data_IF_300563991549
#
_entry.id   IF_300563991549
#
_cell.length_a   1.000
_cell.length_b   1.000
_cell.length_c   1.000
_cell.angle_alpha   90.00
_cell.angle_beta   90.00
_cell.angle_gamma   90.00
#
_symmetry.space_group_name_H-M   'P 1'
#
loop_
_entity.id
_entity.type
_entity.pdbx_description
1 polymer ?
#
# COMPACT_ATOMS: atom_id res chain seq x y z
N UNK A 1 -9.63 5.69 16.21
CA UNK A 1 -11.40 6.43 16.13
C UNK A 1 -12.08 5.70 15.47
N UNK A 2 -11.97 6.26 13.89
CA UNK A 2 -12.72 6.20 12.88
C UNK A 2 -13.00 4.02 12.50
N UNK A 3 -11.88 3.66 13.51
CA UNK A 3 -11.97 1.88 13.53
C UNK A 3 -12.83 1.54 14.53
N UNK A 4 -13.10 2.35 15.86
CA UNK A 4 -13.11 1.85 17.20
C UNK A 4 -15.17 2.09 17.59
N UNK A 5 -15.57 3.09 16.38
CA UNK A 5 -16.99 3.56 16.63
C UNK A 5 -17.68 3.54 14.96
N UNK A 6 -18.59 2.98 14.90
CA UNK A 6 -19.36 3.18 13.36
C UNK A 6 -19.69 4.33 14.02
N UNK A 7 -19.85 4.82 12.45
CA UNK A 7 -20.42 6.39 12.39
C UNK A 7 -21.54 6.23 12.50
N UNK A 8 -22.10 7.77 13.28
CA UNK A 8 -23.52 7.88 14.28
C UNK A 8 -23.70 7.12 15.63
N UNK A 9 -22.47 6.34 16.61
CA UNK A 9 -22.68 5.31 17.56
C UNK A 9 -21.35 6.47 18.76
N UNK A 10 -21.85 6.24 19.77
CA UNK A 10 -21.47 6.79 20.99
C UNK A 10 -20.09 5.61 20.85
N UNK A 11 -19.11 6.27 20.95
CA UNK A 11 -18.07 5.09 21.64
C UNK A 11 -16.76 5.80 23.01
N UNK A 12 -16.41 5.10 23.50
CA UNK A 12 -15.49 4.72 24.36
C UNK A 12 -14.24 4.93 24.00
N UNK A 13 -13.75 6.64 24.11
CA UNK A 13 -12.32 6.69 23.27
C UNK A 13 -11.48 6.80 24.64
N UNK A 14 -10.35 6.34 24.78
CA UNK A 14 -9.43 6.37 26.15
C UNK A 14 -7.97 6.39 25.59
N UNK A 15 -6.87 7.11 26.01
CA UNK A 15 -5.66 7.40 25.59
C UNK A 15 -5.24 6.50 25.23
N UNK A 16 -5.11 5.20 25.85
CA UNK A 16 -4.62 4.26 26.30
C UNK A 16 -4.94 3.44 24.67
N UNK A 17 -6.31 2.99 24.40
CA UNK A 17 -6.62 2.55 22.85
C UNK A 17 -5.96 3.56 21.74
N UNK A 18 -6.12 4.74 21.82
CA UNK A 18 -5.74 5.65 20.90
C UNK A 18 -3.83 5.61 20.81
N UNK A 19 -3.15 5.40 21.45
CA UNK A 19 -1.92 5.11 21.66
C UNK A 19 -1.70 3.91 21.06
N UNK A 20 -2.52 2.83 21.86
CA UNK A 20 -1.94 1.42 21.48
C UNK A 20 -2.56 1.35 19.56
N UNK A 21 -3.54 1.91 19.25
CA UNK A 21 -4.18 2.19 17.56
C UNK A 21 -2.94 2.64 16.68
N UNK A 22 -2.25 4.18 17.60
CA UNK A 22 -0.78 4.47 16.59
C UNK A 22 -0.40 3.88 16.64
N UNK A 23 0.25 3.39 17.82
CA UNK A 23 2.25 2.24 17.45
C UNK A 23 1.72 0.84 17.04
N UNK A 24 0.40 -0.10 17.19
CA UNK A 24 0.28 -0.97 16.49
C UNK A 24 0.58 -0.95 14.68
N UNK A 25 -0.73 0.04 14.40
CA UNK A 25 -1.40 0.26 13.36
C UNK A 25 -0.25 0.76 12.08
N UNK A 26 -0.23 2.19 12.52
CA UNK A 26 0.75 3.54 12.01
C UNK A 26 2.44 2.77 12.18
N UNK A 27 2.70 3.14 13.22
CA UNK A 27 4.00 2.82 13.30
C UNK A 27 4.51 1.43 13.13
N UNK A 28 4.19 0.63 13.74
CA UNK A 28 4.28 -0.27 13.76
C UNK A 28 4.34 -1.08 12.44
N UNK A 29 3.06 -1.42 11.50
CA UNK A 29 2.74 -1.80 10.60
C UNK A 29 2.54 -0.76 9.55
N UNK A 30 2.31 -0.14 9.07
CA UNK A 30 2.51 0.58 7.93
C UNK A 30 3.94 1.31 7.97
N UNK A 31 4.67 1.98 8.74
CA UNK A 31 5.71 2.97 8.96
C UNK A 31 6.73 1.75 9.02
N UNK A 32 6.39 0.80 9.56
CA UNK A 32 7.66 -0.72 9.52
C UNK A 32 7.52 -1.14 8.16
N UNK A 33 6.40 -1.18 7.51
CA UNK A 33 6.29 -2.12 6.02
C UNK A 33 6.93 -1.22 5.06
N UNK A 34 7.02 0.18 5.26
CA UNK A 34 7.80 1.37 4.65
C UNK A 34 9.29 1.29 4.66
N UNK A 35 9.44 1.21 5.65
CA UNK A 35 10.95 1.20 6.20
C UNK A 35 11.94 0.14 5.48
N UNK A 36 11.17 -0.98 5.77
CA UNK A 36 11.73 -2.15 5.41
C UNK A 36 11.73 -2.45 4.09
N UNK A 37 10.94 -2.04 3.37
CA UNK A 37 10.76 -1.92 1.98
C UNK A 37 11.58 -1.21 0.93
N UNK A 38 11.52 -0.07 1.28
CA UNK A 38 12.14 0.75 1.25
C UNK A 38 13.63 1.50 0.85
N UNK A 39 14.21 0.94 2.23
CA UNK A 39 15.74 0.44 2.61
C UNK A 39 16.17 -0.65 2.11
N UNK A 40 15.18 -1.78 1.75
CA UNK A 40 15.29 -3.03 1.21
C UNK A 40 15.86 -2.97 -0.33
N UNK A 41 15.06 -1.98 -0.91
CA UNK A 41 15.35 -1.78 -2.00
C UNK A 41 16.58 -0.59 -2.70
N UNK A 42 16.32 0.43 -1.32
CA UNK A 42 17.99 1.19 -1.50
C UNK A 42 18.71 0.51 -2.13
N UNK A 43 19.21 -0.48 -1.30
CA UNK A 43 20.43 -1.56 -0.96
C UNK A 43 20.70 -2.09 -1.98
N UNK A 44 19.66 -2.89 -2.55
CA UNK A 44 19.91 -3.56 -3.52
C UNK A 44 19.44 -3.19 -4.89
N UNK A 45 18.70 -2.29 -5.43
CA UNK A 45 18.61 -1.90 -6.21
C UNK A 45 18.39 0.02 -6.74
N UNK A 46 19.30 0.42 -5.49
CA UNK A 46 20.04 1.84 -5.78
C UNK A 46 18.45 2.63 -5.88
N UNK A 47 17.18 1.99 -5.41
CA UNK A 47 16.10 2.93 -5.19
C UNK A 47 15.42 3.05 -6.40
N UNK A 48 15.99 2.49 -7.37
CA UNK A 48 15.13 1.99 -8.59
C UNK A 48 13.92 0.93 -8.56
N UNK A 49 12.73 1.50 -9.22
CA UNK A 49 11.97 0.66 -8.92
C UNK A 49 12.23 -0.74 -10.33
N UNK A 50 12.15 -1.61 -9.90
CA UNK A 50 12.12 -2.79 -11.18
C UNK A 50 11.66 -2.97 -12.50
N UNK A 51 12.23 -2.60 -13.45
CA UNK A 51 11.34 -2.72 -14.95
C UNK A 51 11.02 -4.19 -15.71
N UNK A 52 11.84 -4.82 -14.81
CA UNK A 52 12.10 -6.48 -15.34
C UNK A 52 11.47 -7.20 -13.83
N UNK A 53 10.32 -7.92 -14.24
CA UNK A 53 9.79 -9.20 -13.15
C UNK A 53 8.99 -9.85 -13.75
N UNK A 54 8.65 -10.72 -13.23
CA UNK A 54 8.10 -12.30 -13.23
C UNK A 54 6.82 -12.08 -12.94
N UNK A 55 6.05 -12.38 -12.71
CA UNK A 55 4.91 -12.59 -11.21
C UNK A 55 4.65 -14.41 -11.72
N UNK A 56 4.19 -14.56 -10.19
CA UNK A 56 3.82 -15.90 -10.06
C UNK A 56 2.56 -15.84 -9.64
N UNK A 57 2.22 -16.33 -9.48
CA UNK A 57 0.25 -17.01 -8.80
C UNK A 57 -0.17 -16.27 -7.83
N UNK A 58 1.13 -15.98 -6.63
CA UNK A 58 0.52 -15.21 -5.37
C UNK A 58 1.01 -14.09 -5.27
N UNK A 59 1.88 -13.78 -6.29
CA UNK A 59 2.28 -12.20 -6.49
C UNK A 59 0.93 -11.87 -7.24
N UNK A 60 0.36 -12.44 -8.28
CA UNK A 60 -0.59 -11.87 -9.08
C UNK A 60 -2.20 -11.95 -8.05
N UNK A 61 -2.14 -12.60 -7.38
CA UNK A 61 -3.50 -12.99 -6.35
C UNK A 61 -3.74 -12.38 -5.35
N UNK A 62 -2.18 -11.22 -4.63
CA UNK A 62 -2.14 -10.02 -3.61
C UNK A 62 -2.78 -9.04 -4.37
N UNK A 63 -1.88 -8.77 -5.54
CA UNK A 63 -2.45 -7.64 -6.16
C UNK A 63 -4.01 -7.90 -6.52
N UNK A 64 -4.37 -9.18 -7.24
CA UNK A 64 -5.91 -8.71 -7.80
C UNK A 64 -7.05 -8.80 -6.50
N UNK A 65 -7.08 -9.39 -5.48
CA UNK A 65 -7.02 -9.28 -4.35
C UNK A 65 -7.47 -7.62 -3.82
N UNK A 66 -6.67 -6.92 -3.99
CA UNK A 66 -6.51 -5.73 -4.30
C UNK A 66 -7.42 -4.94 -4.33
N UNK A 67 -7.33 -4.94 -5.96
CA UNK A 67 -8.20 -4.12 -6.64
C UNK A 67 -9.64 -4.18 -6.74
N UNK A 68 -10.19 -6.36 -6.67
CA UNK A 68 -11.22 -6.47 -6.73
C UNK A 68 -12.14 -5.96 -5.37
N UNK A 69 -11.41 -5.45 -4.45
CA UNK A 69 -12.39 -4.91 -3.31
C UNK A 69 -12.43 -3.33 -3.57
N UNK A 70 -11.46 -2.95 -3.98
CA UNK A 70 -11.59 -1.21 -4.18
C UNK A 70 -12.91 -0.87 -4.65
N UNK A 71 -13.62 -1.24 -5.20
CA UNK A 71 -15.10 -1.34 -5.87
C UNK A 71 -16.18 -0.94 -4.46
N UNK A 72 -15.86 -1.88 -3.96
CA UNK A 72 -17.12 -2.67 -2.55
C UNK A 72 -16.25 -1.45 -1.54
N UNK A 73 -15.23 -1.10 -1.26
CA UNK A 73 -14.62 0.18 -0.62
C UNK A 73 -15.48 1.35 -0.81
N UNK A 74 -15.31 1.71 -1.96
CA UNK A 74 -16.06 3.05 -2.70
C UNK A 74 -17.77 2.72 -1.85
N UNK A 75 -18.54 1.81 -2.24
CA UNK A 75 -19.95 1.82 -1.83
C UNK A 75 -19.47 1.72 -0.37
N UNK A 76 -18.80 1.45 0.67
CA UNK A 76 -19.00 1.66 2.02
C UNK A 76 -18.37 2.82 2.36
N UNK A 77 -17.45 3.74 1.87
CA UNK A 77 -17.51 4.91 1.83
C UNK A 77 -19.03 5.93 1.57
N UNK A 78 -19.42 5.55 0.52
CA UNK A 78 -21.07 6.07 0.14
C UNK A 78 -21.79 6.07 1.11
N UNK A 79 -21.63 4.66 1.79
CA UNK A 79 -22.85 4.15 2.77
C UNK A 79 -22.61 4.85 4.23
N UNK A 80 -21.35 5.46 4.28
CA UNK A 80 -20.96 6.17 5.30
C UNK A 80 -20.10 4.89 6.68
N UNK A 81 -20.20 3.80 5.94
CA UNK A 81 -19.31 2.74 6.84
C UNK A 81 -17.43 2.74 6.86
N UNK A 82 -16.98 3.92 7.69
CA UNK A 82 -15.75 4.39 7.62
C UNK A 82 -15.14 3.71 8.07
N UNK A 83 -15.97 3.10 9.77
CA UNK A 83 -14.94 1.62 9.91
C UNK A 83 -14.66 0.60 9.20
N UNK A 84 -15.44 0.54 8.94
CA UNK A 84 -15.11 -0.88 7.66
C UNK A 84 -13.91 -0.19 6.69
N UNK A 85 -13.74 0.86 6.11
CA UNK A 85 -13.15 1.13 4.88
C UNK A 85 -11.32 0.90 6.09
N UNK A 86 -11.56 1.44 7.08
CA UNK A 86 -10.36 1.30 8.46
C UNK A 86 -10.06 0.18 8.09
N UNK A 87 -10.98 -0.87 8.35
CA UNK A 87 -10.39 -2.07 8.47
C UNK A 87 -9.53 -2.90 7.60
N UNK A 88 -10.07 -2.27 6.47
CA UNK A 88 -9.75 -3.06 4.93
C UNK A 88 -8.64 -2.89 4.78
N UNK A 89 -8.10 -1.23 4.94
CA UNK A 89 -6.80 -0.87 4.69
C UNK A 89 -5.91 -1.47 5.87
N UNK A 90 -6.45 -1.49 6.99
CA UNK A 90 -5.24 -2.12 8.42
C UNK A 90 -5.04 -3.92 7.88
N UNK A 91 -6.06 -4.55 7.58
CA UNK A 91 -6.11 -5.84 6.65
C UNK A 91 -5.08 -5.87 5.77
N UNK A 92 -5.04 -4.83 4.71
CA UNK A 92 -3.72 -4.73 3.34
C UNK A 92 -2.45 -4.39 4.20
N UNK A 93 -2.77 -4.02 5.52
CA UNK A 93 -1.39 -3.66 5.47
C UNK A 93 -0.44 -4.86 6.39
N UNK A 94 -1.34 -5.94 6.89
CA UNK A 94 -1.15 -7.80 7.39
C UNK A 94 -0.72 -8.20 6.20
N UNK A 95 -1.66 -8.09 5.56
CA UNK A 95 -0.88 -8.83 3.92
C UNK A 95 -0.23 -8.77 3.34
N UNK A 96 0.23 -7.38 3.45
CA UNK A 96 1.40 -6.59 2.48
C UNK A 96 2.76 -7.36 3.59
N UNK A 97 3.01 -7.11 4.48
CA UNK A 97 3.65 -7.10 5.83
C UNK A 97 4.12 -8.59 5.65
N UNK A 98 3.03 -9.85 5.70
CA UNK A 98 2.91 -10.83 5.52
C UNK A 98 3.49 -11.57 4.45
N UNK A 99 3.42 -10.67 2.97
CA UNK A 99 4.03 -11.24 2.28
C UNK A 99 5.25 -10.73 1.65
N UNK A 100 5.94 -9.86 2.19
CA UNK A 100 7.11 -9.60 2.17
C UNK A 100 8.11 -10.25 3.18
N UNK A 101 7.66 -10.98 4.04
CA UNK A 101 8.24 -12.03 5.30
C UNK A 101 8.17 -13.34 4.66
N UNK A 102 6.94 -13.46 4.01
CA UNK A 102 7.09 -15.30 3.23
C UNK A 102 7.75 -14.54 2.37
N UNK A 103 7.75 -14.10 1.08
CA UNK A 103 8.82 -14.29 0.25
C UNK A 103 10.14 -13.82 0.40
N UNK A 104 10.59 -13.26 1.61
CA UNK A 104 11.61 -13.30 2.21
C UNK A 104 13.08 -12.57 1.43
N UNK A 105 12.77 -11.60 0.68
CA UNK A 105 13.49 -11.19 -0.67
C UNK A 105 15.31 -11.18 -0.20
N UNK A 106 15.69 -11.33 1.04
CA UNK A 106 16.97 -10.96 1.42
C UNK A 106 17.65 -12.75 0.71
N UNK A 107 16.97 -13.58 1.38
CA UNK A 107 16.94 -14.96 0.27
C UNK A 107 17.13 -15.34 -0.75
N UNK A 108 17.20 -13.97 -1.71
CA UNK A 108 16.71 -14.64 -3.33
C UNK A 108 18.03 -13.74 -3.93
N UNK A 109 18.78 -13.52 -3.57
CA UNK A 109 19.75 -12.70 -4.09
C UNK A 109 20.38 -12.86 -5.39
N UNK A 110 20.90 -14.63 -5.65
CA UNK A 110 20.91 -15.48 -6.88
C UNK A 110 20.00 -15.06 -7.58
N UNK A 111 18.89 -15.09 -7.52
CA UNK A 111 17.24 -14.87 -8.46
C UNK A 111 16.92 -13.29 -8.48
N UNK A 112 17.86 -12.83 -9.30
CA UNK A 112 17.43 -11.36 -9.56
C UNK A 112 16.23 -11.49 -10.17
N UNK A 113 15.61 -12.17 -11.05
CA UNK A 113 14.46 -11.59 -11.85
C UNK A 113 13.38 -11.71 -10.31
N UNK A 114 13.50 -13.05 -9.58
CA UNK A 114 12.76 -13.09 -8.51
C UNK A 114 12.69 -11.80 -7.33
N UNK A 115 13.79 -11.74 -7.25
CA UNK A 115 13.92 -10.39 -6.05
C UNK A 115 13.23 -8.94 -6.82
N UNK A 116 13.30 -8.87 -8.03
CA UNK A 116 12.93 -7.87 -8.61
C UNK A 116 11.49 -8.00 -8.68
N UNK A 117 10.93 -8.75 -8.59
CA UNK A 117 9.53 -9.14 -8.26
C UNK A 117 8.94 -8.78 -7.40
N UNK A 118 9.23 -9.33 -6.51
CA UNK A 118 9.08 -9.50 -4.85
C UNK A 118 8.80 -7.86 -4.05
N UNK A 119 10.04 -7.33 -4.65
CA UNK A 119 10.50 -5.70 -4.27
C UNK A 119 8.97 -5.12 -5.05
N UNK A 120 9.08 -5.08 -6.48
CA UNK A 120 7.83 -4.31 -7.05
C UNK A 120 6.82 -4.74 -6.98
N UNK A 121 5.88 -5.94 -6.63
CA UNK A 121 4.90 -5.83 -5.88
C UNK A 121 4.78 -4.95 -4.53
N UNK A 122 5.83 -5.65 -3.59
CA UNK A 122 5.68 -4.73 -2.33
C UNK A 122 5.87 -3.24 -2.15
N UNK A 123 6.68 -2.71 -3.49
CA UNK A 123 6.27 -1.41 -3.66
C UNK A 123 5.10 -0.77 -3.84
N UNK A 124 4.45 -1.45 -4.68
CA UNK A 124 3.06 -1.46 -5.05
C UNK A 124 2.17 -1.36 -4.42
N UNK A 125 1.61 -2.56 -3.22
CA UNK A 125 1.20 -1.91 -2.29
C UNK A 125 1.59 -1.20 -1.74
N UNK A 126 2.44 -0.52 -1.21
CA UNK A 126 2.87 0.11 -0.35
C UNK A 126 2.20 1.54 -0.91
N UNK A 127 2.05 1.80 -2.23
CA UNK A 127 1.92 2.78 -3.15
C UNK A 127 0.28 3.07 -2.72
N UNK A 128 -0.16 1.73 -3.35
CA UNK A 128 -1.69 1.75 -3.21
C UNK A 128 -2.72 1.66 -1.32
N UNK A 129 -1.83 1.24 -0.86
CA UNK A 129 -2.20 1.51 0.83
C UNK A 129 -1.76 3.17 0.98
N UNK A 130 -0.76 3.55 0.79
CA UNK A 130 -1.01 4.69 0.76
C UNK A 130 -1.87 6.02 0.12
N UNK A 131 -1.90 5.35 -0.83
CA UNK A 131 -3.77 6.17 -1.42
C UNK A 131 -5.01 6.21 -0.42
N UNK A 132 -4.93 4.78 -0.31
CA UNK A 132 -6.06 4.76 0.83
C UNK A 132 -5.31 5.19 2.42
N UNK A 133 -4.78 5.48 2.72
CA UNK A 133 -4.38 6.27 4.22
C UNK A 133 -4.17 7.56 3.83
N UNK A 134 -4.31 8.14 2.65
CA UNK A 134 -4.20 9.54 2.64
C UNK A 134 -5.56 10.26 2.61
N UNK A 135 -6.77 9.96 3.15
CA UNK A 135 -7.80 10.69 3.42
C UNK A 135 -7.47 10.90 5.24
N UNK A 136 -7.26 9.87 5.98
CA UNK A 136 -6.81 9.66 7.15
C UNK A 136 -5.34 10.02 7.93
N UNK A 137 -4.45 9.94 7.10
CA UNK A 137 -3.08 10.79 7.56
C UNK A 137 -2.42 10.73 6.46
N UNK A 138 -2.99 12.01 5.90
CA UNK A 138 -1.92 13.02 4.53
C UNK A 138 -0.94 13.22 4.63
N UNK A 139 -0.11 14.11 5.65
CA UNK A 139 1.57 14.35 5.65
C UNK A 139 2.72 13.03 5.50
N UNK A 140 2.02 12.09 6.21
CA UNK A 140 2.56 10.64 6.15
C UNK A 140 2.37 10.03 4.71
N UNK A 141 1.30 10.08 4.64
CA UNK A 141 0.54 8.78 3.32
C UNK A 141 1.72 9.53 1.71
N UNK A 142 1.14 11.34 1.76
CA UNK A 142 2.18 12.26 1.06
C UNK A 142 3.58 12.13 1.02
N UNK A 143 4.11 12.09 1.98
CA UNK A 143 5.62 11.45 1.79
C UNK A 143 6.25 10.58 1.44
N UNK A 144 5.13 9.15 1.75
CA UNK A 144 5.59 7.80 0.81
C UNK A 144 5.30 8.06 -0.40
N UNK A 145 4.46 8.95 -0.61
CA UNK A 145 3.68 8.71 -2.42
C UNK A 145 4.64 9.95 -2.85
N UNK A 146 5.11 10.50 -2.44
CA UNK A 146 6.54 11.46 -3.15
C UNK A 146 7.49 10.55 -3.15
N UNK A 147 8.35 9.53 -2.88
CA UNK A 147 8.84 8.31 -3.15
C UNK A 147 8.86 7.93 -4.66
N UNK A 148 7.70 7.56 -4.77
CA UNK A 148 7.00 6.71 -6.54
C UNK A 148 6.75 8.38 -7.40
N UNK A 149 7.31 9.54 -7.25
CA UNK A 149 7.04 10.65 -7.93
C UNK A 149 5.41 11.30 -8.11
N UNK A 150 4.58 11.05 -6.65
CA UNK A 150 3.22 10.90 -7.00
C UNK A 150 2.76 12.13 -5.94
N UNK A 151 1.86 13.16 -6.84
CA UNK A 151 1.88 14.53 -5.99
C UNK A 151 0.07 14.48 -5.72
N UNK A 152 -0.41 15.64 -4.78
CA UNK A 152 -1.87 15.55 -4.20
C UNK A 152 -2.68 15.27 -5.75
N UNK A 153 -2.62 15.86 -6.59
CA UNK A 153 -3.24 15.60 -8.00
C UNK A 153 -3.36 14.10 -8.02
N UNK A 154 -2.51 13.21 -8.08
CA UNK A 154 -2.46 11.96 -8.68
C UNK A 154 -2.99 11.04 -7.94
N UNK A 155 -3.19 11.62 -6.37
CA UNK A 155 -4.31 10.41 -5.75
C UNK A 155 -5.45 10.65 -5.76
N UNK A 156 -5.74 9.73 -6.82
CA UNK A 156 -7.73 9.55 -6.85
C UNK A 156 -8.10 7.80 -6.69
N UNK A 157 -8.77 7.18 -6.50
CA UNK A 157 -9.27 6.32 -6.47
C UNK A 157 -9.45 5.16 -7.84
N UNK A 158 -8.99 5.96 -8.85
CA UNK A 158 -8.90 5.42 -9.98
C UNK A 158 -7.70 4.60 -10.47
N UNK A 159 -6.36 5.80 -9.76
CA UNK A 159 -5.35 5.62 -9.97
C UNK A 159 -4.87 4.22 -9.10
N UNK A 160 -5.10 3.89 -8.05
CA UNK A 160 -5.05 2.50 -7.31
C UNK A 160 -5.40 1.29 -8.28
N UNK A 161 -6.11 1.22 -9.55
CA UNK A 161 -6.05 0.38 -10.14
C UNK A 161 -4.63 0.13 -11.23
N UNK A 162 -4.09 1.20 -11.07
CA UNK A 162 -2.97 1.46 -12.37
C UNK A 162 -1.99 0.90 -11.55
N UNK A 163 -1.02 -0.06 -12.23
CA UNK A 163 0.22 -0.34 -12.02
C UNK A 163 1.17 0.39 -12.08
N UNK A 164 2.72 0.53 -11.63
CA UNK A 164 3.54 1.92 -11.43
C UNK A 164 4.15 2.25 -12.67
N UNK A 165 3.98 1.54 -13.66
CA UNK A 165 4.62 1.87 -14.79
C UNK A 165 3.37 1.68 -16.28
N UNK A 166 2.20 2.20 -16.06
CA UNK A 166 1.31 2.17 -16.92
C UNK A 166 1.24 3.75 -17.74
N UNK A 167 2.09 4.71 -17.06
CA UNK A 167 1.71 6.01 -17.43
C UNK A 167 2.64 6.42 -18.52
N UNK A 168 3.50 5.47 -19.04
CA UNK A 168 4.76 6.20 -20.04
C UNK A 168 4.62 5.43 -21.13
N UNK A 169 3.50 4.72 -21.66
CA UNK A 169 3.57 4.02 -22.92
C UNK A 169 2.44 4.49 -23.81
N UNK A 170 2.08 5.60 -23.47
CA UNK A 170 0.76 6.83 -24.10
C UNK A 170 1.75 7.60 -25.38
N UNK A 171 2.74 8.23 -24.84
CA UNK A 171 2.74 9.16 -25.61
C UNK A 171 4.52 8.95 -27.13
N UNK A 172 4.69 7.62 -27.30
CA UNK A 172 5.32 7.76 -28.02
C UNK A 172 5.00 6.93 -29.78
N UNK A 173 3.44 7.47 -30.21
CA UNK A 173 2.77 6.68 -31.47
C UNK A 173 2.27 8.23 -32.05
N UNK A 174 3.10 9.33 -32.13
CA UNK A 174 2.90 10.20 -33.17
C UNK A 174 3.70 10.69 -34.03
N UNK A 175 4.51 10.72 -34.42
CA UNK A 175 5.25 10.64 -35.63
C UNK A 175 5.12 10.17 -37.00
#
# INVERSE_FOLDING_TARGET
>A
MLKEVSFGNDGNISKEKLESCINSDLANNYGNLCQRVILFCEKNLGLKVPEKYNFTNEDLKILNDFNENIKNIEKQINDQNINYYVEYVVNQLFKANKYFNDQAPWTKKDDSLRLNTIVFVSLELIRKISILLYPIIPNTSLKVLNIFSMTEKDIKFDTISCLLYTSDAADDDTR
#
